data_IF_934245492398
#
_entry.id   IF_934245492398
#
_cell.length_a   1.000
_cell.length_b   1.000
_cell.length_c   1.000
_cell.angle_alpha   90.00
_cell.angle_beta   90.00
_cell.angle_gamma   90.00
#
_symmetry.space_group_name_H-M   'P 1'
#
loop_
_entity.id
_entity.type
_entity.pdbx_description
1 polymer ?
#
# COMPACT_ATOMS: atom_id res chain seq x y z
N UNK A 1 39.55 -19.00 -14.04
CA UNK A 1 38.36 -18.61 -13.81
C UNK A 1 38.52 -18.53 -12.09
N UNK A 2 39.11 -17.73 -11.17
CA UNK A 2 38.34 -15.93 -11.05
C UNK A 2 37.48 -15.46 -10.86
N UNK A 3 37.16 -16.12 -9.84
CA UNK A 3 35.58 -15.51 -8.79
C UNK A 3 35.74 -16.24 -7.51
N UNK A 4 37.36 -16.24 -6.72
CA UNK A 4 37.58 -16.40 -5.21
C UNK A 4 37.80 -15.48 -5.29
N UNK A 5 38.28 -14.08 -5.95
CA UNK A 5 39.01 -13.40 -4.83
C UNK A 5 37.98 -11.61 -4.63
N UNK A 6 36.70 -12.05 -4.65
CA UNK A 6 35.66 -10.90 -4.70
C UNK A 6 34.86 -11.17 -3.54
N UNK A 7 34.82 -12.31 -2.75
CA UNK A 7 34.32 -12.19 -1.04
C UNK A 7 35.36 -11.83 -0.56
N UNK A 8 34.23 -11.03 0.76
CA UNK A 8 35.40 -9.86 1.35
C UNK A 8 35.91 -8.32 0.97
N UNK A 9 35.97 -8.02 0.24
CA UNK A 9 36.44 -6.75 -0.56
C UNK A 9 34.74 -5.74 -0.90
N UNK A 10 33.38 -5.93 -0.51
CA UNK A 10 33.40 -5.36 -0.24
C UNK A 10 33.28 -5.01 0.71
N UNK A 11 33.65 -4.79 1.86
CA UNK A 11 33.79 -3.84 3.01
C UNK A 11 35.15 -3.07 2.59
N UNK A 12 36.02 -3.35 1.73
CA UNK A 12 36.77 -1.79 1.62
C UNK A 12 36.09 -0.77 0.38
N UNK A 13 35.14 -1.49 -0.25
CA UNK A 13 34.68 -0.55 -1.32
C UNK A 13 33.40 0.30 -0.96
N UNK A 14 33.84 0.60 0.80
CA UNK A 14 32.93 1.92 1.27
C UNK A 14 30.98 1.81 0.89
N UNK A 15 30.67 0.60 0.45
CA UNK A 15 29.43 0.68 -0.05
C UNK A 15 28.58 0.16 1.71
N UNK A 16 27.99 1.18 2.33
CA UNK A 16 27.08 0.95 3.57
C UNK A 16 26.05 0.02 3.42
N UNK A 17 25.85 -1.13 2.55
CA UNK A 17 24.89 -1.96 3.44
C UNK A 17 25.75 -3.22 2.02
N UNK A 18 25.97 -4.61 2.04
CA UNK A 18 26.76 -5.77 1.73
C UNK A 18 25.76 -7.01 1.90
N UNK A 19 25.00 -7.63 1.17
CA UNK A 19 24.11 -8.57 1.49
C UNK A 19 25.03 -10.11 0.85
N UNK A 20 26.23 -10.32 1.51
CA UNK A 20 27.12 -11.22 1.50
C UNK A 20 26.22 -13.02 1.28
N UNK A 21 25.61 -13.12 0.88
CA UNK A 21 24.79 -15.23 1.13
C UNK A 21 26.33 -16.03 0.52
N UNK A 22 26.47 -16.84 1.58
CA UNK A 22 27.51 -18.06 1.66
C UNK A 22 27.26 -18.56 0.74
N UNK A 23 28.02 -19.21 -0.78
CA UNK A 23 28.06 -20.14 -1.44
C UNK A 23 27.45 -21.48 -0.51
N UNK A 24 26.63 -21.75 -1.73
CA UNK A 24 25.23 -23.07 -1.28
C UNK A 24 26.22 -24.11 -0.87
N UNK A 25 27.46 -25.08 -0.45
CA UNK A 25 28.69 -25.31 -0.75
C UNK A 25 29.14 -25.44 0.77
N UNK A 26 29.31 -24.57 1.48
CA UNK A 26 29.51 -24.04 2.68
C UNK A 26 28.47 -23.40 4.08
N UNK A 27 27.12 -24.28 3.04
CA UNK A 27 25.68 -23.63 3.87
C UNK A 27 25.81 -24.46 5.25
N UNK A 28 25.93 -24.28 6.21
CA UNK A 28 25.66 -25.31 7.59
C UNK A 28 24.57 -26.47 7.22
N UNK A 29 24.83 -27.80 8.13
CA UNK A 29 24.08 -28.74 7.56
C UNK A 29 22.31 -28.51 7.92
N UNK A 30 21.32 -28.47 7.27
CA UNK A 30 20.05 -28.49 7.78
C UNK A 30 19.47 -29.44 9.40
N UNK A 31 19.54 -28.06 10.06
CA UNK A 31 18.68 -28.65 11.12
C UNK A 31 17.44 -29.59 10.61
N UNK A 32 17.30 -30.67 10.96
CA UNK A 32 16.28 -31.59 10.65
C UNK A 32 14.76 -30.66 11.21
N UNK A 33 14.02 -30.16 9.97
CA UNK A 33 12.47 -29.81 10.76
C UNK A 33 11.57 -30.51 11.55
N UNK A 34 11.52 -29.34 12.80
CA UNK A 34 11.23 -29.90 13.77
C UNK A 34 9.97 -30.26 13.39
N UNK A 35 9.15 -31.79 13.64
CA UNK A 35 7.92 -32.26 12.70
C UNK A 35 6.65 -31.32 12.86
N UNK A 36 6.20 -30.54 11.87
CA UNK A 36 5.43 -29.71 12.04
C UNK A 36 4.09 -30.16 13.04
N UNK A 37 4.02 -29.41 14.18
CA UNK A 37 2.81 -29.58 15.36
C UNK A 37 1.64 -29.40 14.27
N UNK A 38 0.86 -30.64 14.08
CA UNK A 38 -0.87 -30.41 13.31
C UNK A 38 -1.11 -29.30 14.07
N UNK A 39 -0.78 -27.76 13.97
CA UNK A 39 -1.60 -27.22 14.19
C UNK A 39 -3.37 -26.96 13.55
N UNK A 40 -2.86 -27.37 12.87
CA UNK A 40 -4.09 -27.01 11.37
C UNK A 40 -4.79 -29.10 11.06
N UNK A 41 -6.17 -28.75 11.29
CA UNK A 41 -6.59 -30.31 10.42
C UNK A 41 -6.45 -30.45 8.50
N UNK A 42 -6.96 -31.37 8.00
CA UNK A 42 -6.69 -31.94 6.90
C UNK A 42 -7.42 -30.98 6.10
N UNK A 43 -8.54 -29.75 6.60
CA UNK A 43 -9.26 -28.86 5.96
C UNK A 43 -8.27 -27.39 6.12
N UNK A 44 -7.36 -27.51 6.94
CA UNK A 44 -6.54 -26.09 7.04
C UNK A 44 -6.79 -25.32 8.60
N UNK A 45 -8.23 -25.84 9.00
CA UNK A 45 -8.64 -25.30 10.64
C UNK A 45 -8.00 -25.33 11.39
N UNK A 46 -8.14 -24.59 12.31
CA UNK A 46 -6.97 -25.21 13.66
C UNK A 46 -7.58 -26.61 14.12
N UNK A 47 -7.00 -26.89 15.08
CA UNK A 47 -7.01 -28.05 15.18
C UNK A 47 -7.98 -27.57 16.92
N UNK A 48 -9.38 -28.28 17.62
CA UNK A 48 -9.52 -28.19 18.89
C UNK A 48 -8.78 -28.03 20.27
N UNK A 49 -8.60 -27.15 20.80
CA UNK A 49 -7.28 -26.71 21.91
C UNK A 49 -5.90 -25.73 21.47
N UNK A 50 -5.71 -25.58 20.27
CA UNK A 50 -4.77 -24.29 19.80
C UNK A 50 -5.09 -23.08 20.19
N UNK A 51 -4.92 -22.83 20.86
CA UNK A 51 -5.00 -21.55 21.63
C UNK A 51 -4.44 -20.26 21.06
N UNK A 52 -3.31 -20.67 20.08
CA UNK A 52 -1.96 -19.88 19.25
C UNK A 52 -2.94 -19.48 18.23
N UNK A 53 -3.92 -20.34 17.33
CA UNK A 53 -5.14 -19.78 16.47
C UNK A 53 -6.01 -18.72 16.89
N UNK A 54 -6.27 -18.78 18.32
CA UNK A 54 -6.90 -17.20 19.02
C UNK A 54 -6.25 -15.99 18.74
N UNK A 55 -4.95 -16.49 19.38
CA UNK A 55 -4.30 -15.42 19.28
C UNK A 55 -3.72 -14.06 17.97
N UNK A 56 -3.61 -15.17 17.01
CA UNK A 56 -3.16 -15.16 15.59
C UNK A 56 -4.02 -14.49 15.10
N UNK A 57 -5.77 -14.62 15.71
CA UNK A 57 -6.45 -14.09 14.61
C UNK A 57 -6.58 -12.50 14.86
N UNK A 58 -5.73 -11.64 14.00
CA UNK A 58 -6.59 -10.85 13.90
C UNK A 58 -7.76 -9.90 13.96
N UNK A 59 -8.49 -9.37 14.76
CA UNK A 59 -9.85 -9.07 15.01
C UNK A 59 -9.61 -7.86 13.64
N UNK A 60 -10.43 -8.48 12.51
CA UNK A 60 -10.92 -6.96 11.42
C UNK A 60 -11.77 -6.15 12.24
N UNK A 61 -11.11 -4.93 12.61
CA UNK A 61 -11.70 -3.80 13.17
C UNK A 61 -11.09 -2.91 12.58
N UNK A 62 -11.92 -1.37 12.35
CA UNK A 62 -11.53 -0.37 11.87
C UNK A 62 -10.68 0.45 12.12
N UNK A 63 -9.59 -0.48 11.95
CA UNK A 63 -8.38 0.15 12.82
C UNK A 63 -7.21 -1.18 13.55
N UNK A 64 -7.62 -1.87 13.33
CA UNK A 64 -6.61 -3.21 13.94
C UNK A 64 -5.64 -2.84 14.76
N UNK A 65 -4.26 -4.12 14.29
CA UNK A 65 -3.46 -3.17 15.82
C UNK A 65 -2.63 -1.78 15.50
N UNK A 66 -3.28 -1.48 14.03
CA UNK A 66 -2.81 0.09 13.79
C UNK A 66 -3.05 1.41 14.49
N UNK A 67 -5.01 1.49 14.96
CA UNK A 67 -5.55 2.40 15.84
C UNK A 67 -4.96 2.31 17.46
N UNK A 68 -3.99 1.33 17.70
CA UNK A 68 -3.53 0.92 18.93
C UNK A 68 -1.62 1.95 19.05
N UNK A 69 -1.93 1.53 17.99
CA UNK A 69 -0.40 2.22 17.75
C UNK A 69 -0.73 3.54 17.37
N UNK A 70 -1.55 4.33 16.62
CA UNK A 70 -2.20 5.66 16.36
C UNK A 70 -2.65 6.23 17.74
N UNK A 71 -2.96 5.32 18.31
CA UNK A 71 -3.42 6.07 19.83
C UNK A 71 -1.90 6.91 20.70
N UNK A 72 -0.90 5.79 20.92
CA UNK A 72 0.68 6.24 21.32
C UNK A 72 1.56 6.84 20.77
N UNK A 73 0.77 7.85 19.22
CA UNK A 73 1.88 8.31 19.01
C UNK A 73 1.18 10.15 19.30
N UNK A 74 2.77 10.26 18.75
CA UNK A 74 2.93 12.14 19.07
C UNK A 74 1.72 12.95 18.56
N UNK A 75 0.59 13.91 19.58
CA UNK A 75 -0.61 14.52 19.12
C UNK A 75 -0.43 15.38 18.41
N UNK A 76 1.06 15.90 17.45
CA UNK A 76 1.04 16.39 16.40
C UNK A 76 1.20 15.65 14.95
N UNK A 77 1.52 14.43 15.26
CA UNK A 77 1.34 13.18 14.03
C UNK A 77 -0.05 13.09 13.93
N UNK A 78 -1.04 12.41 15.28
CA UNK A 78 -2.25 12.41 15.14
C UNK A 78 -3.44 13.97 14.32
N UNK A 79 -2.75 14.89 15.18
CA UNK A 79 -3.39 16.14 14.43
C UNK A 79 -3.22 16.55 12.68
N UNK A 80 -1.99 15.48 12.42
CA UNK A 80 -1.76 15.49 10.89
C UNK A 80 -2.30 14.41 10.37
N UNK A 81 -2.62 13.58 10.77
CA UNK A 81 -3.39 12.18 10.72
C UNK A 81 -4.98 12.61 10.27
N UNK A 82 -5.62 13.06 11.19
CA UNK A 82 -6.46 13.66 11.12
C UNK A 82 -7.36 14.87 10.22
N UNK A 83 -6.45 15.86 9.79
CA UNK A 83 -6.12 16.61 7.99
C UNK A 83 -6.70 15.66 7.45
N UNK A 84 -5.23 14.59 7.32
CA UNK A 84 -5.16 13.55 6.33
C UNK A 84 -6.66 13.27 6.12
N UNK A 85 -7.14 12.65 6.90
CA UNK A 85 -8.88 11.66 6.32
C UNK A 85 -10.10 12.80 6.43
N UNK A 86 -9.31 14.02 6.46
CA UNK A 86 -10.42 14.95 5.79
C UNK A 86 -10.10 15.21 4.52
N UNK A 87 -8.91 15.48 4.56
CA UNK A 87 -8.08 15.81 3.03
C UNK A 87 -8.56 15.04 1.77
N UNK A 88 -8.79 13.64 2.50
CA UNK A 88 -8.92 12.26 1.17
C UNK A 88 -10.05 12.19 1.04
N UNK A 89 -11.47 12.33 2.00
CA UNK A 89 -12.45 12.33 1.99
C UNK A 89 -13.01 13.66 1.13
N UNK A 90 -12.53 14.55 1.25
CA UNK A 90 -12.55 16.12 0.26
C UNK A 90 -12.54 15.44 -1.50
N UNK A 91 -11.18 15.14 -1.36
CA UNK A 91 -10.94 14.53 -2.53
C UNK A 91 -10.97 13.82 -3.40
N UNK A 92 -11.53 12.64 -2.64
CA UNK A 92 -12.48 11.19 -3.27
C UNK A 92 -13.62 12.01 -3.58
N UNK A 93 -14.36 12.80 -2.57
CA UNK A 93 -15.91 13.41 -3.49
C UNK A 93 -15.56 14.68 -4.57
N UNK A 94 -14.54 15.30 -4.56
CA UNK A 94 -14.41 16.21 -5.89
C UNK A 94 -13.74 15.33 -6.79
N UNK A 95 -13.55 13.88 -6.90
CA UNK A 95 -13.08 12.82 -8.17
C UNK A 95 -14.53 12.15 -8.57
N UNK A 96 -15.19 12.21 -7.56
CA UNK A 96 -16.76 11.39 -7.79
C UNK A 96 -17.26 12.48 -8.31
N UNK A 97 -17.40 13.46 -8.26
CA UNK A 97 -18.18 14.61 -8.89
C UNK A 97 -17.72 14.93 -9.67
N UNK A 98 -16.20 15.35 -10.37
CA UNK A 98 -15.99 15.19 -11.81
C UNK A 98 -15.87 14.13 -12.65
N UNK A 99 -16.08 12.68 -12.32
CA UNK A 99 -15.67 11.28 -12.85
C UNK A 99 -17.32 10.72 -12.93
N UNK A 100 -18.21 11.99 -12.93
CA UNK A 100 -19.72 11.01 -13.40
C UNK A 100 -20.07 9.86 -12.24
N UNK A 101 -19.71 9.72 -10.76
CA UNK A 101 -20.11 8.95 -10.33
C UNK A 101 -19.12 7.83 -9.42
N UNK A 102 -19.44 7.08 -8.97
CA UNK A 102 -18.54 6.08 -8.44
C UNK A 102 -17.09 5.69 -8.53
N UNK A 103 -16.38 5.76 -7.68
CA UNK A 103 -14.73 5.42 -7.93
C UNK A 103 -14.07 3.73 -7.80
N UNK A 104 -13.68 3.58 -8.22
CA UNK A 104 -13.12 1.89 -7.55
C UNK A 104 -12.30 2.14 -6.35
N UNK A 105 -12.27 1.39 -5.17
CA UNK A 105 -11.64 0.79 -4.26
C UNK A 105 -9.86 1.39 -4.53
N UNK A 106 -9.75 1.12 -5.68
CA UNK A 106 -8.22 1.67 -5.88
C UNK A 106 -7.72 2.90 -6.27
N UNK A 107 -8.64 3.37 -6.61
CA UNK A 107 -8.50 5.25 -6.79
C UNK A 107 -8.67 5.41 -5.66
N UNK A 108 -9.77 4.94 -5.07
CA UNK A 108 -9.75 5.49 -3.10
C UNK A 108 -8.78 5.39 -2.20
N UNK A 109 -8.28 4.16 -2.53
CA UNK A 109 -6.98 3.68 -1.81
C UNK A 109 -5.77 4.85 -1.87
N UNK A 110 -5.07 4.86 -3.10
CA UNK A 110 -4.21 5.93 -3.92
C UNK A 110 -4.56 7.28 -3.23
N UNK A 111 -5.97 7.94 -3.40
CA UNK A 111 -5.94 9.20 -2.40
C UNK A 111 -6.03 9.27 -1.00
N UNK A 112 -6.13 8.33 -0.31
CA UNK A 112 -6.06 8.28 1.00
C UNK A 112 -4.59 7.56 1.46
N UNK A 113 -4.10 6.77 0.51
CA UNK A 113 -2.37 6.96 0.55
C UNK A 113 -1.61 8.32 0.01
N UNK A 114 -2.05 9.39 -1.01
CA UNK A 114 -1.51 10.22 -1.18
C UNK A 114 -1.49 11.45 0.14
N UNK A 115 -2.71 11.34 0.60
CA UNK A 115 -3.34 12.09 1.87
C UNK A 115 -2.49 12.07 3.45
N UNK A 116 -2.19 10.54 3.36
CA UNK A 116 -1.27 9.65 4.68
C UNK A 116 -0.32 10.29 4.53
N UNK A 117 0.64 10.07 3.19
CA UNK A 117 2.11 10.44 2.85
C UNK A 117 2.22 12.02 2.87
N UNK A 118 1.26 12.72 2.46
CA UNK A 118 1.11 14.48 2.86
C UNK A 118 1.14 15.01 4.69
N UNK A 119 0.29 14.02 5.15
CA UNK A 119 0.50 14.52 6.35
C UNK A 119 1.60 13.76 6.93
N UNK A 120 2.53 13.05 6.47
CA UNK A 120 3.26 12.58 7.17
C UNK A 120 4.56 12.97 7.10
N UNK A 121 4.84 14.20 5.82
CA UNK A 121 5.69 15.01 5.69
C UNK A 121 5.22 16.26 6.32
N UNK A 122 4.42 16.67 6.64
CA UNK A 122 3.98 17.82 7.02
C UNK A 122 4.81 17.40 8.60
N UNK A 123 4.49 16.55 9.39
CA UNK A 123 4.80 16.02 10.66
C UNK A 123 6.48 16.23 10.81
N UNK A 124 6.98 15.35 9.98
CA UNK A 124 8.29 15.10 9.75
C UNK A 124 9.10 16.75 9.30
N UNK A 125 8.18 17.38 8.52
CA UNK A 125 8.82 18.72 8.21
C UNK A 125 9.20 19.74 9.40
N UNK A 126 8.29 19.58 10.22
CA UNK A 126 7.72 20.66 11.55
C UNK A 126 8.97 20.25 12.48
N UNK A 127 8.87 18.63 12.69
CA UNK A 127 10.43 18.00 13.43
C UNK A 127 11.80 18.18 12.96
N UNK A 128 11.67 18.24 11.35
CA UNK A 128 13.12 18.97 10.76
C UNK A 128 13.59 20.28 11.69
N UNK A 129 12.47 21.03 11.77
CA UNK A 129 12.67 22.55 11.74
C UNK A 129 12.80 22.82 13.11
N UNK A 130 12.44 21.85 14.29
CA UNK A 130 12.31 21.66 15.64
C UNK A 130 13.66 21.55 15.72
N UNK A 131 13.81 20.03 15.34
CA UNK A 131 15.32 19.78 16.05
C UNK A 131 16.89 19.58 15.25
N UNK A 132 16.69 20.61 14.27
CA UNK A 132 17.30 21.07 13.36
C UNK A 132 18.30 20.36 12.40
N UNK A 133 17.14 18.77 11.98
CA UNK A 133 17.60 17.42 11.08
C UNK A 133 17.77 17.73 9.94
N UNK A 134 18.42 17.85 8.99
CA UNK A 134 17.93 17.64 7.33
C UNK A 134 17.68 16.32 6.84
N UNK A 135 17.77 15.51 7.55
CA UNK A 135 17.78 14.01 7.18
C UNK A 135 16.43 14.01 7.20
N UNK A 136 15.30 14.58 8.35
CA UNK A 136 13.97 14.67 8.42
C UNK A 136 13.22 15.59 7.38
N UNK A 137 13.93 16.58 6.70
CA UNK A 137 14.00 17.67 5.69
C UNK A 137 13.44 16.87 4.54
N UNK A 138 15.04 15.87 4.24
CA UNK A 138 14.94 15.65 3.02
C UNK A 138 13.80 13.98 2.71
N UNK A 139 13.25 13.35 3.69
CA UNK A 139 12.83 12.33 3.84
C UNK A 139 11.44 13.10 3.74
N UNK A 140 11.11 13.87 4.41
CA UNK A 140 9.73 14.53 4.46
C UNK A 140 9.40 15.31 2.51
N UNK A 141 10.51 15.54 1.89
CA UNK A 141 10.13 15.77 0.51
C UNK A 141 10.48 14.91 -0.12
N UNK A 142 10.70 13.83 0.16
CA UNK A 142 10.60 12.32 -0.49
C UNK A 142 9.00 12.24 -0.71
N UNK A 143 8.11 12.19 0.70
CA UNK A 143 6.80 11.29 1.00
C UNK A 143 5.97 12.78 0.22
N UNK A 144 6.38 13.93 -0.15
CA UNK A 144 5.91 14.92 -0.76
C UNK A 144 5.88 14.49 -2.42
N UNK A 145 6.82 14.22 -3.06
CA UNK A 145 6.80 13.76 -4.17
C UNK A 145 6.38 12.39 -4.18
N UNK A 146 6.20 11.68 -3.35
CA UNK A 146 5.43 9.93 -3.46
C UNK A 146 3.57 10.31 -3.82
N UNK A 147 3.64 11.26 -2.60
CA UNK A 147 1.71 11.76 -2.50
C UNK A 147 1.40 12.50 -3.95
N UNK A 148 2.37 13.19 -4.84
CA UNK A 148 1.69 13.62 -5.45
C UNK A 148 1.63 12.78 -6.70
N UNK A 149 2.47 11.62 -6.94
CA UNK A 149 2.66 11.04 -7.72
C UNK A 149 1.54 10.06 -7.35
N UNK A 150 1.11 9.21 -6.70
CA UNK A 150 -0.04 8.66 -6.04
C UNK A 150 -1.34 9.47 -6.09
N UNK A 151 -1.49 10.86 -6.02
CA UNK A 151 -2.51 11.81 -6.58
C UNK A 151 -2.56 11.64 -8.02
N UNK A 152 -1.98 12.21 -9.00
CA UNK A 152 -1.93 11.96 -10.06
C UNK A 152 -2.27 10.47 -11.07
N UNK A 153 -1.73 9.41 -10.33
CA UNK A 153 -2.18 8.10 -10.57
C UNK A 153 -3.48 7.76 -10.17
N UNK A 154 -4.07 8.84 -8.95
CA UNK A 154 -5.43 8.61 -8.87
C UNK A 154 -6.63 9.19 -9.81
N UNK A 155 -6.14 10.58 -10.35
CA UNK A 155 -6.38 11.61 -11.31
C UNK A 155 -6.50 10.71 -12.54
N UNK A 156 -5.47 9.63 -13.22
CA UNK A 156 -5.42 9.32 -14.29
C UNK A 156 -6.54 8.19 -14.17
N UNK A 157 -6.03 7.37 -13.30
CA UNK A 157 -6.71 6.25 -13.02
C UNK A 157 -8.42 6.24 -12.93
N UNK A 158 -8.86 7.29 -12.62
CA UNK A 158 -10.21 8.01 -12.30
C UNK A 158 -11.06 7.87 -13.91
N UNK A 159 -10.04 8.65 -14.15
CA UNK A 159 -10.38 9.68 -15.68
C UNK A 159 -10.41 8.17 -16.41
N UNK A 160 -9.45 7.58 -16.53
CA UNK A 160 -9.93 5.85 -17.40
C UNK A 160 -11.13 5.47 -16.93
N UNK A 161 -11.30 4.74 -15.78
CA UNK A 161 -12.35 4.05 -15.32
C UNK A 161 -13.76 4.97 -15.47
N UNK A 162 -13.53 6.47 -15.95
CA UNK A 162 -15.11 7.61 -16.36
C UNK A 162 -15.53 6.84 -17.77
N UNK A 163 -14.40 6.56 -18.38
CA UNK A 163 -14.47 6.65 -20.03
C UNK A 163 -14.54 5.16 -20.38
N UNK A 164 -14.39 4.23 -19.58
CA UNK A 164 -14.36 3.00 -19.82
C UNK A 164 -15.63 2.29 -19.70
N UNK A 165 -16.30 3.70 -18.47
CA UNK A 165 -17.81 3.48 -18.47
C UNK A 165 -18.65 3.62 -19.20
N UNK A 166 -18.52 5.40 -19.63
CA UNK A 166 -19.36 6.38 -20.91
C UNK A 166 -19.39 5.21 -22.18
N UNK A 167 -18.09 4.24 -22.30
CA UNK A 167 -18.03 3.11 -23.21
C UNK A 167 -19.07 2.14 -23.23
N UNK A 168 -18.73 1.57 -21.99
CA UNK A 168 -20.04 0.01 -22.17
C UNK A 168 -21.31 0.93 -21.95
N UNK A 169 -21.76 1.58 -21.09
CA UNK A 169 -23.43 2.34 -21.48
C UNK A 169 -23.54 2.46 -22.74
N UNK A 170 -22.86 3.33 -23.49
CA UNK A 170 -22.75 3.35 -25.05
C UNK A 170 -23.09 1.82 -25.87
N UNK A 171 -22.42 1.31 -25.48
CA UNK A 171 -22.60 -0.01 -26.14
C UNK A 171 -23.60 -1.22 -25.99
N UNK A 172 -24.08 -0.51 -24.27
CA UNK A 172 -25.12 -1.42 -23.84
C UNK A 172 -26.62 -0.84 -24.57
N UNK A 173 -26.59 0.15 -24.55
CA UNK A 173 -26.96 1.09 -25.17
C UNK A 173 -27.63 0.94 -26.88
N UNK A 174 -26.64 0.38 -27.27
CA UNK A 174 -26.44 0.10 -28.47
C UNK A 174 -27.18 -1.38 -28.79
N UNK A 175 -26.66 -2.47 -28.45
CA UNK A 175 -27.13 -3.74 -27.97
C UNK A 175 -28.82 -4.06 -27.60
N UNK A 176 -29.30 -2.89 -27.13
CA UNK A 176 -30.61 -2.41 -26.50
C UNK A 176 -31.60 -2.08 -27.51
N UNK A 177 -31.05 -0.78 -28.64
CA UNK A 177 -32.05 -0.48 -29.67
C UNK A 177 -32.67 -1.75 -30.64
N UNK A 178 -33.81 -2.01 -30.49
CA UNK A 178 -34.49 -2.45 -31.63
C UNK A 178 -34.33 -2.12 -32.76
N UNK A 179 -33.66 -3.85 -33.44
CA UNK A 179 -33.41 -3.88 -35.07
C UNK A 179 -34.15 -2.67 -35.62
N UNK A 180 -34.06 -2.02 -36.47
CA UNK A 180 -34.89 -1.71 -37.24
C UNK A 180 -35.53 -3.09 -38.34
N UNK A 181 -36.79 -3.09 -38.10
CA UNK A 181 -37.40 -4.13 -38.52
C UNK A 181 -37.15 -3.92 -40.22
N UNK A 182 -36.74 -5.07 -41.17
CA UNK A 182 -35.71 -5.20 -42.17
C UNK A 182 -37.41 -5.32 -42.70
N UNK A 183 -37.97 -4.57 -43.67
CA UNK A 183 -39.07 -4.43 -44.42
C UNK A 183 -38.42 -5.27 -45.41
N UNK A 184 -39.55 -6.90 -45.14
CA UNK A 184 -39.23 -7.68 -46.49
C UNK A 184 -40.17 -6.81 -47.44
N UNK A 185 -39.79 -7.40 -48.99
CA UNK A 185 -40.00 -6.72 -50.22
C UNK A 185 -41.32 -7.26 -50.46
#
# INVERSE_FOLDING_TARGET
MTWRSAHGAAAAAGRLTVLETTPADELPPATGSDPARQDRDAAGRFVPGNRWGRLARAKAGPGGALAGLDAKAAPEWRAARTWAKRAAAHRIRELTELHGGDLSAGVCMLIVDAADLRADARYLSARARADANPELSRIAAGLLASARQAERDAWELASREAAARSTTRRNVRRWLRPKPEESKP
#
